data_IF_938542083532
#
_entry.id   IF_938542083532
#
_cell.length_a   1.000
_cell.length_b   1.000
_cell.length_c   1.000
_cell.angle_alpha   90.00
_cell.angle_beta   90.00
_cell.angle_gamma   90.00
#
_symmetry.space_group_name_H-M   'P 1'
#
loop_
_entity.id
_entity.type
_entity.pdbx_description
1 polymer ?
#
# COMPACT_ATOMS: atom_id res chain seq x y z
N UNK A 1 4.48 7.90 -23.78
CA UNK A 1 2.97 7.87 -23.33
C UNK A 1 2.84 6.84 -22.41
N UNK A 2 3.59 5.30 -22.77
CA UNK A 2 3.32 4.39 -21.70
C UNK A 2 4.45 4.90 -20.32
N UNK A 3 5.56 4.85 -20.41
CA UNK A 3 6.49 5.31 -19.75
C UNK A 3 6.11 6.39 -18.84
N UNK A 4 5.03 7.51 -19.60
CA UNK A 4 5.06 8.50 -18.42
C UNK A 4 4.11 8.16 -17.49
N UNK A 5 3.18 7.55 -18.31
CA UNK A 5 2.01 6.58 -17.12
C UNK A 5 2.01 6.17 -16.18
N UNK A 6 3.43 5.46 -15.74
CA UNK A 6 4.18 4.48 -15.02
C UNK A 6 4.60 5.95 -13.84
N UNK A 7 4.91 7.21 -14.62
CA UNK A 7 5.01 8.37 -13.41
C UNK A 7 4.74 9.30 -12.53
N UNK A 8 2.96 8.55 -12.84
CA UNK A 8 2.12 9.69 -13.12
C UNK A 8 2.13 9.64 -11.53
N UNK A 9 2.16 8.88 -10.64
CA UNK A 9 2.24 8.33 -9.12
C UNK A 9 3.80 9.49 -8.47
N UNK A 10 4.63 10.15 -9.53
CA UNK A 10 5.98 11.46 -8.89
C UNK A 10 5.04 12.69 -8.71
N UNK A 11 4.11 12.60 -9.56
CA UNK A 11 3.26 14.17 -8.97
C UNK A 11 2.48 14.14 -7.73
N UNK A 12 2.11 13.24 -7.56
CA UNK A 12 1.21 12.67 -6.34
C UNK A 12 1.77 12.84 -5.16
N UNK A 13 2.85 11.64 -5.52
CA UNK A 13 3.93 11.86 -4.07
C UNK A 13 4.62 13.02 -3.80
N UNK A 14 4.96 13.61 -4.76
CA UNK A 14 5.16 15.92 -4.35
C UNK A 14 4.41 16.28 -3.75
N UNK A 15 2.64 15.54 -4.33
CA UNK A 15 1.55 16.71 -3.45
C UNK A 15 1.92 16.20 -1.93
N UNK A 16 1.98 15.04 -1.78
CA UNK A 16 1.92 14.14 -0.22
C UNK A 16 2.97 14.64 0.42
N UNK A 17 4.23 15.27 -0.24
CA UNK A 17 5.53 15.58 0.54
C UNK A 17 5.09 17.09 0.87
N UNK A 18 4.05 17.76 0.26
CA UNK A 18 3.90 19.08 0.50
C UNK A 18 2.94 19.42 1.80
N UNK A 19 1.73 18.21 1.81
CA UNK A 19 0.98 17.77 2.87
C UNK A 19 1.68 17.40 4.06
N UNK A 20 2.91 16.98 3.62
CA UNK A 20 3.52 16.59 5.42
C UNK A 20 3.95 17.43 5.66
N UNK A 21 5.18 18.21 4.94
CA UNK A 21 5.65 19.87 5.33
C UNK A 21 4.58 20.59 6.13
N UNK A 22 3.56 21.04 5.59
CA UNK A 22 2.15 21.65 5.98
C UNK A 22 1.68 20.87 7.59
N UNK A 23 1.95 19.90 7.89
CA UNK A 23 1.65 19.59 9.61
C UNK A 23 3.18 20.43 10.45
N UNK A 24 4.24 20.12 9.57
CA UNK A 24 5.13 21.06 9.99
C UNK A 24 4.93 22.47 10.38
N UNK A 25 4.07 23.56 9.76
CA UNK A 25 3.93 24.49 9.34
C UNK A 25 2.65 24.63 10.61
N UNK A 26 2.26 23.91 10.65
CA UNK A 26 0.74 23.83 11.66
C UNK A 26 1.10 23.78 13.34
N UNK A 27 2.54 23.45 12.95
CA UNK A 27 2.78 23.16 15.07
C UNK A 27 2.56 21.42 15.19
N UNK A 28 2.76 21.00 14.26
CA UNK A 28 2.10 19.24 14.61
C UNK A 28 3.58 18.75 14.55
N UNK A 29 4.06 17.87 14.86
CA UNK A 29 5.44 16.93 14.51
C UNK A 29 5.08 15.05 13.74
N UNK A 30 5.64 15.07 12.49
CA UNK A 30 5.22 13.97 11.37
C UNK A 30 6.72 13.76 10.94
N UNK A 31 7.50 13.38 11.89
CA UNK A 31 9.11 13.01 11.61
C UNK A 31 8.85 11.57 10.90
N UNK A 32 8.35 10.63 11.92
CA UNK A 32 8.23 9.40 11.71
C UNK A 32 7.32 8.72 10.49
N UNK A 33 7.48 8.84 9.62
CA UNK A 33 6.67 7.83 8.25
C UNK A 33 7.18 7.37 7.49
N UNK A 34 6.62 6.20 6.81
CA UNK A 34 7.11 5.25 5.49
C UNK A 34 6.04 5.46 4.16
N UNK A 35 6.81 5.35 3.08
CA UNK A 35 6.46 4.88 1.67
C UNK A 35 6.15 3.71 1.25
N UNK A 36 4.54 3.26 1.29
CA UNK A 36 4.23 1.83 0.85
C UNK A 36 3.50 1.74 0.31
N UNK A 37 2.94 0.81 0.06
CA UNK A 37 1.39 0.34 -0.53
C UNK A 37 2.09 0.00 -2.40
N UNK A 38 0.70 -0.63 -3.05
CA UNK A 38 1.31 -1.09 -4.37
C UNK A 38 1.83 -0.04 -5.41
N UNK A 39 2.13 1.11 -4.81
CA UNK A 39 2.71 1.67 -5.93
C UNK A 39 4.36 1.61 -5.65
N UNK A 40 4.59 1.07 -4.58
CA UNK A 40 6.22 0.90 -3.46
C UNK A 40 6.58 -0.49 -4.12
N UNK A 41 5.49 -1.30 -4.52
CA UNK A 41 5.71 -2.74 -5.32
C UNK A 41 6.07 -2.57 -7.21
N UNK A 42 4.62 -1.56 -7.26
CA UNK A 42 5.11 -1.25 -8.63
C UNK A 42 6.41 -0.91 -9.02
N UNK A 43 6.81 0.17 -8.61
CA UNK A 43 8.40 0.77 -8.76
C UNK A 43 9.62 -0.15 -8.91
N UNK A 44 9.19 -1.40 -7.58
CA UNK A 44 10.41 -1.97 -7.89
C UNK A 44 10.13 -3.52 -8.58
N UNK A 45 9.12 -3.80 -9.20
CA UNK A 45 8.62 -4.81 -9.59
C UNK A 45 7.65 -5.01 -11.00
N UNK A 46 7.55 -3.96 -11.55
CA UNK A 46 6.75 -3.46 -12.24
C UNK A 46 6.03 -4.30 -12.91
N UNK A 47 5.41 -4.95 -11.49
CA UNK A 47 4.23 -6.49 -11.98
C UNK A 47 2.74 -5.68 -12.33
N UNK A 48 2.10 -4.61 -11.74
CA UNK A 48 0.72 -3.70 -12.07
C UNK A 48 0.95 -2.57 -12.47
N UNK A 49 0.03 -1.61 -12.47
CA UNK A 49 -0.11 -0.29 -12.61
C UNK A 49 -0.49 -0.29 -10.82
N UNK A 50 -0.01 0.94 -10.27
CA UNK A 50 -0.33 1.59 -9.49
C UNK A 50 0.14 3.09 -9.47
N UNK A 51 -0.89 4.08 -8.63
CA UNK A 51 -0.76 4.94 -8.86
C UNK A 51 -0.94 6.03 -6.99
N UNK A 52 -1.71 5.29 -6.85
CA UNK A 52 -2.36 6.02 -5.50
C UNK A 52 -0.89 5.85 -4.75
N UNK A 53 -0.78 6.77 -3.51
CA UNK A 53 0.08 7.11 -2.21
C UNK A 53 -0.28 6.88 -0.95
N UNK A 54 0.20 5.55 -0.85
CA UNK A 54 0.16 4.89 1.29
C UNK A 54 1.62 5.70 1.52
N UNK A 55 1.12 6.50 2.60
CA UNK A 55 2.12 6.97 3.54
C UNK A 55 1.38 6.58 5.33
N UNK A 56 2.11 5.66 5.86
CA UNK A 56 2.04 5.15 7.36
C UNK A 56 2.85 5.89 7.99
N UNK A 57 2.28 6.33 8.84
CA UNK A 57 2.19 7.37 10.18
C UNK A 57 2.45 6.16 11.61
N UNK A 58 3.08 6.65 12.04
CA UNK A 58 2.74 5.54 13.92
C UNK A 58 1.56 6.30 14.48
N UNK A 59 1.78 7.40 15.06
CA UNK A 59 0.67 8.27 15.51
C UNK A 59 -0.23 8.93 15.26
N UNK A 60 -1.62 8.68 15.31
CA UNK A 60 -3.02 9.16 15.48
C UNK A 60 -3.09 10.64 15.63
N UNK A 61 -2.35 11.09 16.20
CA UNK A 61 -2.99 12.38 16.60
C UNK A 61 -2.42 13.58 15.22
N UNK A 62 -1.36 12.63 14.68
CA UNK A 62 -1.19 13.52 12.97
C UNK A 62 -2.22 13.61 12.39
N UNK A 63 -3.50 12.12 12.03
CA UNK A 63 -4.38 12.30 11.33
C UNK A 63 -5.17 14.05 11.24
N UNK A 64 -5.33 14.51 12.42
CA UNK A 64 -5.82 15.97 12.86
C UNK A 64 -5.47 17.02 11.96
N UNK A 65 -4.06 16.93 11.68
CA UNK A 65 -3.54 18.13 10.96
C UNK A 65 -3.27 17.69 9.60
N UNK A 66 -3.47 16.37 9.10
CA UNK A 66 -4.40 15.78 7.67
C UNK A 66 -5.44 16.07 7.23
N UNK A 67 -6.69 16.46 7.84
CA UNK A 67 -7.83 16.07 8.09
C UNK A 67 -7.98 17.44 7.18
N UNK A 68 -8.48 18.37 5.95
CA UNK A 68 -9.45 18.82 5.63
C UNK A 68 -10.14 19.71 6.69
N UNK A 69 -11.03 19.22 7.21
CA UNK A 69 -11.91 19.28 7.96
C UNK A 69 -11.34 20.42 8.92
N UNK A 70 -10.14 20.18 9.92
CA UNK A 70 -9.23 20.30 10.92
C UNK A 70 -8.46 21.60 10.03
N UNK A 71 -7.91 21.17 9.19
CA UNK A 71 -6.77 22.31 8.28
C UNK A 71 -7.22 23.09 7.12
N UNK A 72 -7.04 24.20 7.42
CA UNK A 72 -7.70 25.39 6.43
C UNK A 72 -6.29 25.01 5.30
N UNK A 73 -4.90 24.93 5.37
CA UNK A 73 -4.47 24.66 4.69
C UNK A 73 -4.63 23.23 3.56
N UNK A 74 -5.48 22.29 4.11
CA UNK A 74 -5.37 21.12 3.49
C UNK A 74 -6.77 21.26 2.83
N UNK A 75 -7.93 21.85 3.38
CA UNK A 75 -8.95 22.00 2.63
C UNK A 75 -8.82 23.17 1.54
N UNK A 76 -7.97 23.92 1.57
CA UNK A 76 -7.77 24.60 0.23
C UNK A 76 -6.83 23.74 -1.16
N UNK A 77 -5.85 22.80 -0.76
CA UNK A 77 -5.77 21.80 -1.88
C UNK A 77 -6.90 20.81 -1.91
N UNK A 78 -7.50 20.33 -1.38
CA UNK A 78 -8.91 19.41 -1.96
C UNK A 78 -9.70 19.36 -0.34
N UNK A 79 -11.45 18.89 -0.67
CA UNK A 79 -12.33 19.23 -0.15
C UNK A 79 -12.91 17.71 0.25
N UNK A 80 -12.61 16.79 -0.77
CA UNK A 80 -12.86 15.42 -1.60
C UNK A 80 -11.88 14.24 -0.66
N UNK A 81 -12.73 13.94 0.30
CA UNK A 81 -11.24 13.23 1.67
C UNK A 81 -12.48 12.32 2.09
N UNK A 82 -12.48 11.34 2.86
CA UNK A 82 -12.59 10.53 3.73
C UNK A 82 -11.90 10.03 5.23
N UNK A 83 -12.34 10.68 5.94
CA UNK A 83 -11.98 10.26 7.58
C UNK A 83 -12.30 9.27 8.26
N UNK A 84 -11.25 8.49 8.85
CA UNK A 84 -11.90 7.56 10.02
C UNK A 84 -10.36 7.50 10.95
N UNK A 85 -11.08 6.95 12.39
CA UNK A 85 -10.11 7.00 13.23
C UNK A 85 -8.23 6.63 13.23
N UNK A 86 -8.34 5.65 12.27
CA UNK A 86 -7.20 5.48 11.68
C UNK A 86 -6.53 5.44 10.28
N UNK A 87 -7.40 6.45 9.72
CA UNK A 87 -6.78 6.47 8.34
C UNK A 87 -7.86 8.03 7.98
N UNK A 88 -6.58 8.75 6.80
CA UNK A 88 -7.40 9.79 5.88
C UNK A 88 -7.13 9.56 4.93
N UNK A 89 -7.51 9.51 3.85
CA UNK A 89 -7.34 9.28 2.46
C UNK A 89 -8.34 10.77 1.41
N UNK A 90 -7.48 11.21 0.96
CA UNK A 90 -7.60 12.20 0.22
C UNK A 90 -7.28 11.91 -1.63
N UNK A 91 -8.69 12.66 -2.09
CA UNK A 91 -8.45 12.55 -3.45
C UNK A 91 -8.04 13.44 -4.24
N UNK A 92 -7.30 13.40 -5.38
CA UNK A 92 -7.01 14.38 -6.24
C UNK A 92 -7.18 14.12 -7.84
N UNK A 93 -7.17 14.90 -8.28
CA UNK A 93 -7.46 14.56 -10.41
C UNK A 93 -6.47 12.97 -10.59
N UNK A 94 -5.32 13.27 -10.09
CA UNK A 94 -4.65 12.44 -10.33
C UNK A 94 -4.09 10.85 -9.63
N UNK A 95 -5.04 10.88 -8.39
CA UNK A 95 -4.98 9.87 -7.92
C UNK A 95 -5.75 10.05 -6.53
N UNK A 96 -5.37 8.71 -5.26
CA UNK A 96 -5.54 8.79 -3.47
C UNK A 96 -4.22 8.83 -3.17
N UNK A 97 -4.04 9.96 -1.81
CA UNK A 97 -3.02 9.65 -0.96
C UNK A 97 -3.69 9.31 0.46
N UNK A 98 -3.68 8.07 0.92
CA UNK A 98 -4.07 7.41 1.94
C UNK A 98 -2.90 8.11 2.85
N UNK A 99 -3.14 8.54 4.07
CA UNK A 99 -2.20 8.66 5.80
C UNK A 99 -3.09 7.95 6.60
N UNK A 100 -2.02 6.15 7.09
CA UNK A 100 -2.61 5.41 7.44
C UNK A 100 -2.13 4.99 8.63
N UNK A 101 -2.68 5.11 9.85
CA UNK A 101 -1.92 4.99 11.23
C UNK A 101 -1.42 3.37 10.98
N UNK A 102 -0.32 2.99 11.07
CA UNK A 102 0.16 1.32 10.62
C UNK A 102 1.57 1.64 11.22
N UNK A 103 1.98 1.49 12.74
CA UNK A 103 3.60 0.60 13.12
C UNK A 103 3.87 -0.20 11.84
N UNK A 104 5.44 -0.48 12.13
CA UNK A 104 6.05 -1.53 11.60
C UNK A 104 5.20 -3.40 12.26
N UNK A 105 5.20 -4.13 11.18
CA UNK A 105 4.76 -5.07 11.76
C UNK A 105 6.57 -6.28 11.43
N UNK A 106 7.52 -5.66 10.88
CA UNK A 106 8.93 -6.70 10.74
C UNK A 106 10.02 -6.15 10.92
N UNK A 107 11.05 -6.44 11.60
CA UNK A 107 11.96 -6.15 12.20
C UNK A 107 12.70 -4.85 10.85
N UNK A 108 13.00 -5.30 9.54
CA UNK A 108 13.18 -4.00 8.79
C UNK A 108 12.61 -3.66 8.02
N UNK A 109 11.51 -2.87 8.13
CA UNK A 109 10.10 -2.45 7.72
C UNK A 109 10.84 -1.44 6.76
N UNK A 110 11.58 -0.99 6.47
CA UNK A 110 11.73 0.22 5.32
C UNK A 110 13.37 0.23 5.44
N UNK A 111 13.86 1.26 4.12
CA UNK A 111 15.04 1.10 3.77
C UNK A 111 14.96 3.15 3.33
N UNK A 112 16.04 3.35 3.29
CA UNK A 112 16.06 5.44 2.96
C UNK A 112 16.46 5.23 1.27
N UNK A 113 15.45 5.76 0.42
CA UNK A 113 15.92 5.73 -0.80
C UNK A 113 16.11 7.75 -0.92
N UNK A 114 16.34 8.19 -1.98
CA UNK A 114 16.67 9.42 -2.02
C UNK A 114 15.33 9.78 -3.23
N UNK A 115 14.34 10.67 -2.60
CA UNK A 115 13.08 10.60 -3.59
C UNK A 115 13.20 12.13 -4.19
N UNK A 116 12.91 13.05 -4.84
CA UNK A 116 12.77 14.62 -5.31
C UNK A 116 14.09 15.13 -4.29
N UNK A 117 14.52 14.61 -4.43
CA UNK A 117 15.77 15.28 -3.42
C UNK A 117 15.54 15.28 -1.95
N UNK A 118 14.94 14.29 -1.23
CA UNK A 118 14.58 14.18 -0.19
C UNK A 118 14.87 12.35 0.38
N UNK A 119 15.54 12.58 1.66
CA UNK A 119 15.47 11.21 2.30
C UNK A 119 14.19 10.55 2.57
N UNK A 120 13.72 9.59 2.50
CA UNK A 120 12.75 8.66 2.60
C UNK A 120 12.71 7.29 2.99
N UNK A 121 11.80 7.07 3.88
CA UNK A 121 12.09 6.04 4.47
C UNK A 121 10.73 4.86 3.22
N UNK A 122 11.60 4.00 2.04
CA UNK A 122 10.46 3.37 2.09
C UNK A 122 10.11 2.02 1.56
N UNK A 123 8.94 1.33 2.59
CA UNK A 123 8.76 -0.02 2.84
C UNK A 123 9.49 -0.89 2.53
N UNK A 124 10.02 -2.38 2.54
CA UNK A 124 10.51 -3.27 2.17
C UNK A 124 9.12 -4.44 1.81
N UNK A 125 9.02 -4.57 0.38
CA UNK A 125 8.15 -5.80 0.58
C UNK A 125 7.88 -6.75 1.18
N UNK A 126 8.49 -6.87 2.23
CA UNK A 126 8.63 -7.92 3.28
C UNK A 126 7.70 -7.09 5.12
N UNK A 127 7.27 -5.86 4.40
CA UNK A 127 6.32 -5.38 5.30
C UNK A 127 5.00 -4.86 5.16
N UNK A 128 5.18 -4.54 3.65
CA UNK A 128 4.23 -4.22 2.47
C UNK A 128 3.13 -5.24 2.86
N UNK A 129 3.88 -6.47 2.20
CA UNK A 129 2.64 -7.40 1.79
C UNK A 129 2.18 -8.07 3.64
N UNK A 130 3.23 -8.23 4.68
CA UNK A 130 2.36 -8.38 6.35
C UNK A 130 0.94 -7.43 6.62
N UNK A 131 1.12 -5.92 6.02
CA UNK A 131 -0.06 -5.07 6.29
C UNK A 131 -0.91 -4.94 5.30
N UNK A 132 -0.52 -5.25 3.96
CA UNK A 132 -1.11 -5.78 3.22
C UNK A 132 -2.59 -7.31 4.02
N UNK A 133 -1.99 -8.29 4.67
CA UNK A 133 -2.56 -9.19 4.53
C UNK A 133 -2.67 -9.27 6.21
N UNK A 134 -2.83 -8.23 7.57
CA UNK A 134 -2.73 -8.30 8.25
C UNK A 134 -4.09 -7.13 8.06
N UNK A 135 -3.99 -5.93 7.59
CA UNK A 135 -5.56 -5.27 7.63
C UNK A 135 -6.36 -5.74 6.75
N UNK A 136 -6.02 -6.04 5.82
CA UNK A 136 -7.22 -6.82 4.59
C UNK A 136 -8.11 -8.32 5.00
N UNK A 137 -6.90 -8.63 5.66
CA UNK A 137 -7.61 -10.59 5.94
C UNK A 137 -8.93 -10.74 5.49
N UNK A 138 -10.21 -10.34 5.71
CA UNK A 138 -11.76 -10.82 5.38
C UNK A 138 -12.33 -9.91 3.97
N UNK A 139 -10.90 -9.11 3.79
CA UNK A 139 -11.35 -8.07 2.60
C UNK A 139 -10.26 -8.39 1.84
N UNK A 140 -9.59 -9.28 1.69
CA UNK A 140 -8.37 -9.17 0.80
C UNK A 140 -8.90 -9.27 -0.68
N UNK A 141 -8.07 -8.70 -1.88
CA UNK A 141 -8.69 -8.15 -2.44
C UNK A 141 -7.81 -9.15 -4.02
N UNK A 142 -8.56 -8.79 -5.36
CA UNK A 142 -7.61 -9.36 -6.10
C UNK A 142 -5.95 -9.05 -6.59
N UNK A 143 -6.07 -7.55 -6.06
CA UNK A 143 -4.51 -6.80 -5.85
C UNK A 143 -4.10 -7.66 -5.35
N UNK A 144 -4.75 -7.88 -4.01
CA UNK A 144 -3.63 -8.65 -2.85
C UNK A 144 -2.90 -9.69 -2.94
N UNK A 145 -4.25 -10.47 -3.67
CA UNK A 145 -3.20 -12.18 -4.47
C UNK A 145 -2.40 -11.64 -5.29
N UNK A 146 -2.53 -10.82 -6.27
CA UNK A 146 -1.56 -10.52 -7.26
C UNK A 146 -0.27 -10.17 -6.22
N UNK A 147 -0.53 -8.85 -5.74
CA UNK A 147 0.94 -8.62 -4.94
C UNK A 147 1.85 -9.63 -4.07
N UNK A 148 1.04 -10.62 -2.90
CA UNK A 148 1.55 -11.42 -2.56
C UNK A 148 2.10 -12.98 -3.34
N UNK A 149 1.41 -13.09 -4.51
CA UNK A 149 1.50 -14.18 -5.39
C UNK A 149 3.25 -13.72 -6.07
N UNK A 150 3.34 -12.25 -6.36
CA UNK A 150 4.54 -11.09 -7.09
C UNK A 150 5.50 -11.79 -6.07
N UNK A 151 5.44 -11.48 -4.67
CA UNK A 151 6.45 -11.25 -3.82
C UNK A 151 6.75 -12.46 -3.62
N UNK A 152 6.42 -13.87 -3.28
CA UNK A 152 6.77 -15.47 -3.30
C UNK A 152 7.38 -15.95 -3.98
N UNK A 153 7.13 -15.10 -5.80
CA UNK A 153 7.84 -15.49 -7.14
C UNK A 153 9.13 -14.75 -6.84
N UNK A 154 9.57 -13.86 -7.02
CA UNK A 154 10.51 -12.93 -6.92
C UNK A 154 11.57 -12.42 -5.95
N UNK A 155 10.57 -12.69 -4.68
CA UNK A 155 11.48 -12.41 -3.59
C UNK A 155 10.93 -13.62 -2.30
N UNK A 156 11.80 -14.76 -3.00
CA UNK A 156 11.39 -16.17 -2.28
C UNK A 156 11.81 -15.78 -0.71
N UNK A 157 13.19 -15.19 -0.18
CA UNK A 157 13.82 -14.79 0.67
C UNK A 157 13.25 -13.89 1.90
N UNK A 158 11.57 -13.22 1.31
CA UNK A 158 10.71 -12.45 2.10
C UNK A 158 9.98 -13.84 2.83
N UNK A 159 9.76 -14.75 2.08
CA UNK A 159 8.54 -15.68 2.70
C UNK A 159 9.24 -16.30 4.72
N UNK A 160 10.17 -16.28 4.71
CA UNK A 160 10.19 -16.38 6.48
C UNK A 160 10.16 -15.32 7.19
N UNK A 161 10.19 -14.16 6.81
CA UNK A 161 9.82 -13.04 7.78
C UNK A 161 8.31 -12.82 7.48
N UNK A 162 7.67 -13.30 6.28
CA UNK A 162 5.81 -12.59 6.56
C UNK A 162 5.12 -13.88 6.80
N UNK A 163 5.91 -15.71 7.00
CA UNK A 163 5.15 -16.70 7.39
C UNK A 163 4.52 -16.00 8.59
N UNK A 164 4.93 -15.41 9.86
CA UNK A 164 4.21 -15.94 10.84
C UNK A 164 2.64 -15.10 10.81
N UNK A 165 2.80 -13.98 9.94
CA UNK A 165 1.58 -13.31 9.64
C UNK A 165 0.62 -14.28 8.35
N UNK A 166 1.17 -14.69 7.56
CA UNK A 166 0.04 -15.44 6.41
C UNK A 166 -0.51 -17.00 7.33
N UNK A 167 0.59 -17.27 8.57
CA UNK A 167 -0.44 -18.39 9.35
C UNK A 167 -1.44 -17.42 10.23
N UNK A 168 -0.93 -16.78 10.64
CA UNK A 168 -2.39 -16.01 11.56
C UNK A 168 -3.79 -15.23 11.17
N UNK A 169 -3.19 -15.20 9.66
CA UNK A 169 -4.74 -15.06 8.58
C UNK A 169 -4.82 -15.54 7.89
N UNK A 170 -4.68 -16.83 7.86
CA UNK A 170 -4.77 -18.03 6.80
C UNK A 170 -6.31 -18.39 6.55
N UNK A 171 -6.93 -18.90 7.68
CA UNK A 171 -8.42 -19.18 7.42
C UNK A 171 -8.90 -18.52 6.81
N UNK A 172 -9.30 -17.23 7.40
CA UNK A 172 -9.86 -16.08 6.68
C UNK A 172 -9.53 -15.12 5.21
N UNK A 173 -8.09 -15.63 5.18
CA UNK A 173 -7.86 -15.49 3.40
C UNK A 173 -8.37 -16.28 2.47
N UNK A 174 -8.32 -17.61 3.08
CA UNK A 174 -9.04 -18.82 2.69
C UNK A 174 -10.52 -18.84 2.16
N UNK A 175 -11.26 -18.65 3.06
CA UNK A 175 -12.31 -18.66 3.26
C UNK A 175 -12.87 -17.28 2.26
N UNK A 176 -12.27 -16.08 2.07
CA UNK A 176 -12.25 -15.05 1.48
C UNK A 176 -11.88 -15.14 -0.07
N UNK A 177 -11.36 -15.75 -0.48
CA UNK A 177 -10.86 -16.66 -1.42
C UNK A 177 -11.67 -17.48 -2.05
N UNK A 178 -12.23 -18.61 -1.37
CA UNK A 178 -13.22 -19.78 -1.44
C UNK A 178 -14.69 -19.06 -1.84
N UNK A 179 -15.23 -18.04 -1.23
CA UNK A 179 -16.80 -17.39 -0.77
C UNK A 179 -16.52 -16.33 -2.15
N UNK A 180 -16.04 -15.65 -2.60
CA UNK A 180 -15.58 -14.73 -3.73
C UNK A 180 -14.93 -14.89 -4.68
N UNK A 181 -14.79 -15.96 -5.03
CA UNK A 181 -13.48 -16.46 -6.35
C UNK A 181 -14.20 -16.02 -7.26
N UNK A 182 -15.34 -15.76 -7.78
CA UNK A 182 -15.50 -15.23 -9.02
C UNK A 182 -15.69 -13.46 -9.25
N UNK A 183 -16.08 -12.69 -8.23
CA UNK A 183 -15.54 -11.72 -7.92
C UNK A 183 -14.37 -10.94 -8.29
N UNK A 184 -13.51 -12.39 -7.65
CA UNK A 184 -12.04 -11.62 -7.20
C UNK A 184 -11.38 -11.98 -8.58
N UNK A 185 -12.14 -12.91 -9.66
CA UNK A 185 -11.69 -13.30 -10.82
C UNK A 185 -11.42 -11.94 -11.52
N UNK A 186 -13.43 -11.00 -11.81
CA UNK A 186 -13.63 -10.11 -12.12
C UNK A 186 -12.62 -9.14 -12.11
N UNK A 187 -12.49 -8.40 -10.96
CA UNK A 187 -11.66 -7.78 -10.05
C UNK A 187 -9.93 -7.89 -10.89
N UNK A 188 -9.69 -9.09 -10.86
CA UNK A 188 -7.93 -9.76 -11.35
C UNK A 188 -7.98 -9.04 -12.88
N UNK A 189 -9.17 -9.42 -13.59
CA UNK A 189 -9.00 -9.38 -15.12
C UNK A 189 -8.49 -7.94 -15.42
N UNK A 190 -9.53 -7.29 -14.55
CA UNK A 190 -9.73 -5.82 -14.52
C UNK A 190 -8.14 -4.91 -14.25
N UNK A 191 -7.26 -6.15 -13.84
CA UNK A 191 -5.63 -5.40 -13.14
C UNK A 191 -5.25 -4.90 -14.89
N UNK A 192 -4.23 -3.66 -14.49
CA UNK A 192 -3.90 -3.54 -15.51
C UNK A 192 -2.27 -4.19 -15.32
N UNK A 193 -2.09 -5.43 -15.76
CA UNK A 193 -0.61 -6.32 -15.43
C UNK A 193 0.41 -5.55 -16.44
N UNK A 194 1.82 -5.06 -16.24
CA UNK A 194 2.65 -4.54 -16.14
C UNK A 194 3.70 -6.08 -16.95
N UNK A 195 4.79 -6.30 -16.36
CA UNK A 195 6.01 -7.67 -16.55
C UNK A 195 5.77 -8.87 -15.58
N UNK A 196 4.84 -8.81 -15.04
CA UNK A 196 4.40 -9.91 -14.33
C UNK A 196 3.28 -10.34 -14.38
N UNK A 197 3.54 -11.61 -15.68
CA UNK A 197 2.35 -12.29 -16.74
C UNK A 197 2.23 -13.50 -15.71
N UNK A 198 0.92 -13.25 -14.61
CA UNK A 198 0.32 -14.61 -14.39
C UNK A 198 -1.16 -14.41 -14.02
N UNK A 199 -1.75 -15.77 -14.53
CA UNK A 199 -3.07 -15.85 -14.26
C UNK A 199 -3.46 -16.09 -13.35
N UNK A 200 -4.89 -15.10 -12.65
CA UNK A 200 -5.87 -15.80 -11.45
C UNK A 200 -5.63 -16.96 -10.82
N UNK A 201 -5.58 -18.24 -11.23
CA UNK A 201 -5.69 -19.27 -10.77
C UNK A 201 -4.51 -19.79 -10.65
N UNK A 202 -3.34 -19.70 -11.31
CA UNK A 202 -1.71 -19.30 -10.78
C UNK A 202 -1.20 -18.39 -9.60
N UNK A 203 -1.89 -17.06 -9.43
CA UNK A 203 -1.77 -16.66 -8.26
C UNK A 203 -2.47 -17.16 -7.01
N UNK A 204 -4.12 -17.75 -7.33
CA UNK A 204 -4.46 -18.31 -5.91
C UNK A 204 -3.34 -19.73 -5.69
N UNK A 205 -3.37 -20.06 -6.46
CA UNK A 205 -2.56 -21.53 -6.06
C UNK A 205 -1.57 -21.36 -5.45
N UNK A 206 -0.80 -19.71 -5.68
CA UNK A 206 0.31 -20.00 -4.94
C UNK A 206 0.41 -19.90 -3.94
N UNK A 207 -0.66 -18.11 -3.82
CA UNK A 207 -1.08 -17.89 -2.36
C UNK A 207 -1.59 -19.21 -1.57
N UNK A 208 -2.56 -19.63 -2.03
CA UNK A 208 -3.07 -20.73 -0.96
C UNK A 208 -1.88 -21.94 -0.59
N UNK A 209 -0.90 -21.98 -1.46
CA UNK A 209 -0.02 -23.42 -1.18
C UNK A 209 1.23 -22.30 -0.03
N UNK A 210 1.42 -21.32 -0.40
CA UNK A 210 2.19 -20.43 0.84
C UNK A 210 1.66 -20.68 2.46
N UNK A 211 0.00 -20.17 1.96
CA UNK A 211 -0.84 -19.98 3.45
C UNK A 211 -0.84 -21.10 4.16
N UNK A 212 -0.90 -22.71 3.10
CA UNK A 212 -0.65 -23.60 3.87
C UNK A 212 0.67 -24.05 4.26
N UNK A 213 1.58 -23.58 3.89
CA UNK A 213 3.16 -24.04 4.42
C UNK A 213 3.31 -22.86 5.50
N UNK A 214 2.99 -22.07 5.72
CA UNK A 214 2.75 -20.97 7.30
C UNK A 214 2.50 -21.65 8.65
#
# INVERSE_FOLDING_TARGET
>A
MAEERLKSWETLFQRALLLIDSVGAAGGILDEWTFGGGTVLMRRHRHRFSKDIDIFIGDPQCLGYLSPRLSNAIEALTTHYIEQSGFVKLYFPEGEIDFVVSGPLTRNPAHTEVLFGRQVAVETSTEIIPKKVWHRGAEFTARDIFDLAMVIENEPQALPAIRPILRDRRVVILERIAQHRTGLREDFEALEILEYRRGFDECVDRVTRALNAA
#
